data_IF_885419210200
#
_entry.id   IF_885419210200
#
_cell.length_a   1.000
_cell.length_b   1.000
_cell.length_c   1.000
_cell.angle_alpha   90.00
_cell.angle_beta   90.00
_cell.angle_gamma   90.00
#
_symmetry.space_group_name_H-M   'P 1'
#
loop_
_entity.id
_entity.type
_entity.pdbx_description
1 polymer ?
#
# COMPACT_ATOMS: atom_id res chain seq x y z
N UNK A 1 -15.98 -21.60 -16.28
CA UNK A 1 -15.75 -21.52 -18.32
C UNK A 1 -14.46 -22.78 -18.19
N UNK A 2 -15.13 -23.81 -18.45
CA UNK A 2 -14.42 -25.55 -18.47
C UNK A 2 -13.61 -25.51 -19.39
N UNK A 3 -13.45 -24.27 -20.69
CA UNK A 3 -12.13 -24.58 -22.12
C UNK A 3 -11.06 -23.28 -21.68
N UNK A 4 -11.30 -22.91 -20.58
CA UNK A 4 -9.94 -22.03 -20.27
C UNK A 4 -8.68 -22.82 -19.91
N UNK A 5 -7.75 -22.67 -20.35
CA UNK A 5 -6.22 -23.25 -19.38
C UNK A 5 -6.00 -22.75 -18.45
N UNK A 6 -5.70 -23.34 -17.67
CA UNK A 6 -4.88 -23.16 -16.02
C UNK A 6 -3.96 -22.46 -16.17
N UNK A 7 -4.51 -21.25 -16.03
CA UNK A 7 -3.33 -19.77 -15.46
C UNK A 7 -2.72 -19.78 -14.24
N UNK A 8 -2.82 -20.68 -12.97
CA UNK A 8 -2.55 -21.17 -12.12
C UNK A 8 -0.70 -21.32 -12.05
N UNK A 9 -0.09 -21.36 -13.10
CA UNK A 9 0.99 -21.67 -12.78
C UNK A 9 1.88 -20.15 -12.90
N UNK A 10 1.09 -19.56 -13.64
CA UNK A 10 1.47 -18.04 -14.03
C UNK A 10 1.55 -17.62 -12.66
N UNK A 11 0.41 -17.79 -11.84
CA UNK A 11 0.46 -17.14 -10.27
C UNK A 11 1.68 -17.75 -9.16
N UNK A 12 1.66 -18.90 -9.74
CA UNK A 12 2.74 -19.60 -8.88
C UNK A 12 4.30 -18.99 -9.20
N UNK A 13 4.54 -19.12 -10.44
CA UNK A 13 6.32 -19.05 -10.68
C UNK A 13 5.96 -16.97 -10.45
N UNK A 14 5.29 -16.19 -10.47
CA UNK A 14 5.22 -14.72 -10.16
C UNK A 14 4.95 -14.40 -8.81
N UNK A 15 3.88 -14.00 -8.70
CA UNK A 15 3.34 -13.56 -7.16
C UNK A 15 3.90 -14.47 -6.30
N UNK A 16 4.10 -16.28 -6.22
CA UNK A 16 4.42 -16.88 -5.53
C UNK A 16 5.92 -17.08 -5.42
N UNK A 17 6.74 -16.34 -5.90
CA UNK A 17 7.71 -16.20 -5.90
C UNK A 17 8.10 -14.56 -5.31
N UNK A 18 6.95 -13.78 -4.97
CA UNK A 18 7.46 -12.51 -4.43
C UNK A 18 8.44 -12.33 -3.77
N UNK A 19 8.51 -12.69 -2.54
CA UNK A 19 9.57 -12.74 -0.92
C UNK A 19 10.97 -12.99 -1.86
N UNK A 20 11.15 -13.77 -3.01
CA UNK A 20 12.50 -13.81 -3.47
C UNK A 20 12.52 -12.20 -4.14
N UNK A 21 12.06 -11.64 -4.87
CA UNK A 21 12.10 -10.49 -5.31
C UNK A 21 11.91 -9.36 -4.18
N UNK A 22 11.40 -9.46 -3.22
CA UNK A 22 11.29 -8.54 -1.92
C UNK A 22 13.23 -8.17 -1.17
N UNK A 23 13.29 -9.93 -0.87
CA UNK A 23 14.44 -9.74 -0.42
C UNK A 23 15.70 -9.44 -1.52
N UNK A 24 15.38 -9.19 -2.35
CA UNK A 24 16.36 -8.54 -3.69
C UNK A 24 16.72 -7.06 -3.66
N UNK A 25 15.01 -6.53 -3.72
CA UNK A 25 14.50 -5.07 -3.75
C UNK A 25 15.41 -4.25 -2.86
N UNK A 26 15.47 -4.99 -1.70
CA UNK A 26 15.43 -4.16 -0.41
C UNK A 26 17.22 -3.47 -0.25
N UNK A 27 17.68 -4.61 -0.35
CA UNK A 27 19.52 -4.25 -0.22
C UNK A 27 19.76 -3.52 -1.48
N UNK A 28 19.22 -3.56 -2.51
CA UNK A 28 19.61 -3.11 -3.70
C UNK A 28 19.07 -1.19 -3.53
N UNK A 29 17.95 -1.11 -3.01
CA UNK A 29 17.28 0.37 -3.39
C UNK A 29 18.31 0.66 -2.07
N UNK A 30 18.34 0.10 -0.82
CA UNK A 30 19.11 0.93 0.04
C UNK A 30 20.45 1.62 -0.50
N UNK A 31 21.34 0.75 -1.10
CA UNK A 31 22.51 1.25 -1.79
C UNK A 31 22.33 2.16 -2.91
N UNK A 32 21.41 1.96 -3.84
CA UNK A 32 20.85 2.95 -4.72
C UNK A 32 20.76 4.28 -4.16
N UNK A 33 19.61 3.96 -2.97
CA UNK A 33 19.75 5.71 -2.70
C UNK A 33 20.96 6.23 -1.87
N UNK A 34 21.73 5.43 -1.12
CA UNK A 34 23.07 5.99 -0.78
C UNK A 34 24.52 6.28 -1.59
N UNK A 35 23.84 6.50 -3.51
CA UNK A 35 24.38 6.60 -4.10
C UNK A 35 25.62 5.15 -4.68
N UNK A 36 25.67 3.91 -3.66
CA UNK A 36 26.73 3.20 -3.87
C UNK A 36 25.86 1.90 -5.14
N UNK A 37 25.77 2.73 -6.22
CA UNK A 37 25.16 1.84 -7.79
C UNK A 37 26.01 0.49 -7.65
N UNK A 38 27.09 0.94 -7.98
CA UNK A 38 28.43 -0.01 -8.14
C UNK A 38 28.07 -1.48 -7.41
N UNK A 39 27.42 -1.69 -5.68
CA UNK A 39 27.63 -2.52 -5.02
C UNK A 39 25.91 -3.17 -4.68
N UNK A 40 25.17 -2.18 -5.58
CA UNK A 40 23.74 -2.53 -4.99
C UNK A 40 22.86 -3.91 -5.73
N UNK A 41 23.55 -3.70 -7.03
CA UNK A 41 23.39 -4.98 -7.58
C UNK A 41 23.47 -6.45 -6.80
N UNK A 42 24.56 -6.44 -6.69
CA UNK A 42 25.45 -7.67 -5.97
C UNK A 42 24.93 -7.70 -4.24
N UNK A 43 24.29 -6.26 -3.54
CA UNK A 43 23.32 -6.84 -2.39
C UNK A 43 22.43 -7.66 -2.86
N UNK A 44 22.05 -7.30 -4.12
CA UNK A 44 20.45 -7.45 -4.25
C UNK A 44 20.32 -9.36 -4.18
N UNK A 45 21.64 -9.54 -5.14
CA UNK A 45 21.84 -10.89 -5.23
C UNK A 45 22.60 -12.09 -3.73
N UNK A 46 23.03 -10.84 -3.06
CA UNK A 46 23.68 -11.43 -1.84
C UNK A 46 22.12 -11.59 -0.89
N UNK A 47 21.50 -10.83 -0.83
CA UNK A 47 20.29 -11.18 -0.09
C UNK A 47 19.38 -12.22 -0.32
N UNK A 48 19.51 -12.33 -1.93
CA UNK A 48 18.57 -13.80 -2.22
C UNK A 48 19.65 -14.98 -1.57
N UNK A 49 20.66 -15.23 -1.91
CA UNK A 49 21.60 -16.62 -1.33
C UNK A 49 21.52 -16.60 0.31
N UNK A 50 20.96 -15.26 1.26
CA UNK A 50 21.48 -15.13 2.47
C UNK A 50 19.79 -16.07 2.51
N UNK A 51 18.54 -15.66 1.68
CA UNK A 51 17.84 -15.47 2.28
C UNK A 51 17.37 -17.28 1.99
N UNK A 52 17.81 -17.81 0.95
CA UNK A 52 17.82 -19.08 0.43
C UNK A 52 18.25 -19.97 1.41
N UNK A 53 19.65 -19.20 2.37
CA UNK A 53 20.08 -20.16 3.60
C UNK A 53 19.09 -20.34 4.56
N UNK A 54 18.42 -19.21 4.44
CA UNK A 54 17.55 -19.13 5.38
C UNK A 54 15.68 -20.04 5.92
N UNK A 55 15.65 -20.71 4.55
CA UNK A 55 14.13 -21.31 4.16
C UNK A 55 14.65 -22.62 4.65
N UNK A 56 16.18 -23.10 5.15
CA UNK A 56 16.16 -24.39 5.21
C UNK A 56 16.00 -25.53 4.56
N UNK A 57 16.20 -25.57 2.94
CA UNK A 57 15.94 -26.28 2.15
C UNK A 57 16.31 -28.03 2.47
N UNK A 58 15.31 -28.84 2.69
CA UNK A 58 15.54 -29.67 3.00
C UNK A 58 15.50 -31.05 1.78
N UNK A 59 17.31 -31.37 2.63
CA UNK A 59 17.46 -32.87 1.51
C UNK A 59 17.07 -33.98 1.88
N UNK A 60 16.58 -34.31 0.73
CA UNK A 60 16.01 -35.72 0.70
C UNK A 60 16.96 -36.78 -0.39
N UNK A 61 16.38 -38.03 -0.25
CA UNK A 61 17.26 -39.25 -0.76
C UNK A 61 16.93 -39.21 -2.44
N UNK A 62 15.85 -38.44 -2.81
CA UNK A 62 15.55 -38.32 -4.44
C UNK A 62 15.89 -36.54 -5.00
N UNK A 63 16.40 -35.66 -3.91
CA UNK A 63 16.98 -34.51 -4.13
C UNK A 63 16.79 -33.46 -3.64
N UNK A 64 16.66 -32.05 -3.21
CA UNK A 64 16.09 -31.12 -2.05
C UNK A 64 14.37 -30.69 -2.92
N UNK A 65 13.65 -30.57 -1.74
CA UNK A 65 12.70 -30.32 -1.72
C UNK A 65 12.54 -28.71 -1.24
N UNK A 66 11.68 -27.65 -1.90
CA UNK A 66 11.71 -26.56 -1.51
C UNK A 66 10.17 -26.33 -1.51
N UNK A 67 9.62 -25.99 -0.14
CA UNK A 67 8.45 -25.06 -0.24
C UNK A 67 8.88 -24.15 -0.92
N UNK A 68 7.88 -23.95 -1.80
CA UNK A 68 7.64 -23.07 -2.60
C UNK A 68 6.50 -21.69 -2.09
N UNK A 69 5.69 -22.12 -0.74
CA UNK A 69 5.19 -20.93 -0.33
C UNK A 69 6.02 -20.36 0.44
N UNK A 70 6.81 -20.69 1.08
CA UNK A 70 8.20 -19.82 1.77
C UNK A 70 8.94 -18.90 1.04
N UNK A 71 8.37 -18.98 -0.12
CA UNK A 71 9.36 -17.94 -1.18
C UNK A 71 8.31 -16.93 -1.94
N UNK A 72 7.02 -17.51 -1.25
CA UNK A 72 5.72 -16.53 -1.74
C UNK A 72 5.07 -15.57 -0.57
N UNK A 73 4.17 -15.21 -0.32
CA UNK A 73 3.65 -14.28 0.54
C UNK A 73 3.53 -14.74 1.91
N UNK A 74 3.99 -15.96 2.29
CA UNK A 74 4.21 -16.53 3.53
C UNK A 74 5.34 -16.22 3.84
N UNK A 75 6.62 -15.96 2.87
CA UNK A 75 7.79 -15.78 3.20
C UNK A 75 8.24 -13.94 3.51
N UNK A 76 7.22 -13.76 2.78
CA UNK A 76 7.49 -12.02 2.61
C UNK A 76 8.25 -11.10 4.04
N UNK A 77 7.56 -11.58 5.49
CA UNK A 77 8.00 -10.94 6.65
C UNK A 77 9.91 -11.65 6.25
N UNK A 78 10.14 -12.79 6.39
CA UNK A 78 11.23 -13.23 6.51
C UNK A 78 12.42 -12.62 5.03
N UNK A 79 11.94 -12.40 4.05
CA UNK A 79 12.29 -11.75 2.82
C UNK A 79 13.22 -10.08 3.60
N UNK A 80 12.00 -9.78 4.31
CA UNK A 80 12.19 -8.27 4.61
C UNK A 80 12.97 -8.36 5.97
N UNK A 81 13.16 -9.28 6.67
CA UNK A 81 13.95 -8.91 7.81
C UNK A 81 15.60 -9.16 7.05
N UNK A 82 15.81 -10.35 6.39
CA UNK A 82 16.94 -10.76 6.21
C UNK A 82 17.13 -9.80 4.75
N UNK A 83 16.74 -9.03 3.81
CA UNK A 83 17.12 -8.27 3.57
C UNK A 83 17.49 -6.53 4.03
N UNK A 84 16.73 -7.08 5.36
CA UNK A 84 17.08 -5.41 6.05
C UNK A 84 18.26 -5.68 6.56
N UNK A 85 18.83 -7.38 7.24
CA UNK A 85 19.86 -7.53 7.31
C UNK A 85 21.49 -7.55 6.32
N UNK A 86 21.11 -7.71 5.21
CA UNK A 86 21.88 -7.89 4.22
C UNK A 86 22.23 -6.27 3.53
N UNK A 87 21.38 -5.57 3.66
CA UNK A 87 21.48 -3.95 3.72
C UNK A 87 22.38 -3.08 4.44
N UNK A 88 22.19 -3.75 6.08
CA UNK A 88 23.00 -3.18 7.16
C UNK A 88 24.35 -3.95 6.58
N UNK A 89 24.11 -4.73 6.75
CA UNK A 89 25.73 -5.36 6.61
C UNK A 89 26.56 -4.50 5.63
N UNK A 90 25.77 -4.50 4.38
CA UNK A 90 26.31 -3.66 3.22
C UNK A 90 26.59 -1.93 3.39
N UNK A 91 25.93 -1.77 3.67
CA UNK A 91 26.00 -0.26 4.74
C UNK A 91 27.02 0.05 6.08
N UNK A 92 27.25 -0.47 6.61
CA UNK A 92 28.62 -0.60 7.64
C UNK A 92 29.68 -0.89 7.00
N UNK A 93 30.04 -1.77 5.72
CA UNK A 93 30.85 -1.96 4.62
C UNK A 93 30.85 -0.93 3.89
N UNK A 94 29.85 -0.17 3.30
CA UNK A 94 30.07 0.48 2.64
C UNK A 94 31.60 1.78 2.26
N UNK A 95 31.93 2.50 3.36
CA UNK A 95 32.93 3.17 3.49
C UNK A 95 34.57 1.88 3.62
N UNK A 96 34.81 0.69 3.59
CA UNK A 96 35.50 0.10 3.49
C UNK A 96 36.29 0.07 1.69
N UNK A 97 36.98 -0.42 1.50
CA UNK A 97 38.10 -0.68 0.12
C UNK A 97 39.16 -1.45 0.46
N UNK A 98 39.51 -2.44 0.17
CA UNK A 98 40.71 -3.03 0.00
C UNK A 98 42.05 -1.91 -0.36
N UNK A 99 41.21 -1.28 -1.53
CA UNK A 99 42.23 -0.73 -2.21
C UNK A 99 42.38 0.78 -2.03
N UNK A 100 43.40 1.78 -2.05
CA UNK A 100 43.04 3.13 -1.50
C UNK A 100 42.80 3.35 -2.66
N UNK A 101 42.59 4.92 -2.90
CA UNK A 101 41.88 5.80 -4.00
C UNK A 101 42.75 6.10 -4.58
N UNK A 102 44.57 5.66 -4.69
CA UNK A 102 45.39 6.00 -5.93
C UNK A 102 45.76 4.84 -6.40
N UNK A 103 44.90 3.69 -6.19
CA UNK A 103 45.19 2.64 -7.03
C UNK A 103 44.86 2.30 -7.83
N UNK A 104 45.57 1.86 -9.21
CA UNK A 104 45.89 1.89 -10.54
C UNK A 104 44.87 0.50 -10.66
N UNK A 105 44.35 -0.36 -10.16
CA UNK A 105 43.50 -0.97 -10.66
C UNK A 105 41.95 -0.31 -11.69
N UNK A 106 41.33 -0.88 -12.13
CA UNK A 106 39.91 -0.81 -12.60
C UNK A 106 39.04 -0.75 -11.55
N UNK A 107 38.01 0.19 -11.69
CA UNK A 107 36.77 0.48 -10.66
C UNK A 107 36.03 -1.21 -10.47
N UNK A 108 35.68 -1.85 -11.56
CA UNK A 108 35.12 -2.84 -11.36
C UNK A 108 36.17 -3.70 -10.49
N UNK A 109 37.72 -4.13 -10.99
CA UNK A 109 38.31 -5.07 -9.59
C UNK A 109 38.23 -4.82 -8.41
N UNK A 110 38.61 -3.16 -7.80
CA UNK A 110 38.09 -3.00 -6.52
C UNK A 110 37.25 -2.87 -6.29
N UNK A 111 36.00 -2.78 -6.96
CA UNK A 111 34.39 -3.01 -6.36
C UNK A 111 34.45 -4.69 -6.29
N UNK A 112 34.95 -5.66 -6.46
CA UNK A 112 34.60 -6.90 -6.89
C UNK A 112 35.08 -7.20 -5.21
N UNK A 113 36.61 -6.94 -5.24
CA UNK A 113 36.75 -7.31 -3.66
C UNK A 113 36.66 -6.81 -2.58
N UNK A 114 36.22 -5.40 -3.02
CA UNK A 114 35.04 -5.07 -1.53
C UNK A 114 33.84 -5.25 -1.47
N UNK A 115 33.62 -6.04 -2.15
CA UNK A 115 31.80 -6.93 -2.13
C UNK A 115 32.23 -8.33 -1.73
N UNK A 116 33.54 -9.11 -1.87
CA UNK A 116 33.44 -10.22 -1.49
C UNK A 116 33.62 -10.55 0.51
N UNK A 117 33.97 -9.61 1.06
CA UNK A 117 33.86 -9.36 2.59
C UNK A 117 32.02 -9.00 3.11
N UNK A 118 31.07 -8.39 2.09
CA UNK A 118 29.75 -8.21 2.55
C UNK A 118 29.25 -9.44 2.17
N UNK A 119 29.29 -10.19 0.67
CA UNK A 119 28.98 -11.22 0.66
C UNK A 119 29.57 -12.37 1.79
N UNK A 120 30.49 -12.58 2.18
CA UNK A 120 31.12 -13.66 2.85
C UNK A 120 30.24 -13.25 4.37
N UNK A 121 30.40 -12.50 4.69
CA UNK A 121 29.62 -11.53 5.75
C UNK A 121 28.08 -12.06 5.86
N UNK A 122 27.39 -11.80 5.06
CA UNK A 122 26.19 -12.17 4.58
C UNK A 122 25.98 -13.19 4.60
N UNK A 123 26.24 -14.47 4.16
CA UNK A 123 25.90 -15.85 4.03
C UNK A 123 26.52 -16.34 4.94
N UNK A 124 27.62 -16.33 5.81
CA UNK A 124 28.21 -16.93 6.81
C UNK A 124 27.23 -16.46 7.74
N UNK A 125 26.66 -14.92 8.03
CA UNK A 125 25.70 -14.94 9.14
C UNK A 125 24.37 -16.11 9.16
N UNK A 126 23.86 -16.36 7.79
CA UNK A 126 22.77 -17.01 7.19
C UNK A 126 23.06 -18.56 7.93
N UNK A 127 24.24 -18.33 7.30
CA UNK A 127 24.85 -20.34 7.51
C UNK A 127 25.23 -20.47 9.16
N UNK A 128 25.46 -19.13 9.86
CA UNK A 128 25.46 -19.57 11.29
C UNK A 128 24.00 -19.89 11.81
N UNK A 129 23.58 -19.14 11.79
CA UNK A 129 21.82 -18.77 12.23
C UNK A 129 21.09 -20.57 11.93
N UNK A 130 20.99 -20.89 10.48
CA UNK A 130 20.16 -21.83 10.24
C UNK A 130 20.90 -22.95 10.57
N UNK A 131 22.18 -22.98 9.83
CA UNK A 131 23.14 -24.58 10.25
C UNK A 131 23.49 -24.49 11.72
N UNK A 132 24.34 -24.04 12.06
CA UNK A 132 25.11 -23.91 13.17
C UNK A 132 23.89 -23.99 14.47
N UNK A 133 23.44 -23.05 14.87
CA UNK A 133 22.99 -22.61 15.34
C UNK A 133 21.01 -23.63 15.46
N UNK A 134 20.74 -23.96 14.59
CA UNK A 134 19.69 -24.88 13.84
C UNK A 134 18.49 -23.61 14.55
N UNK A 135 18.46 -22.63 14.39
CA UNK A 135 17.25 -21.48 13.84
C UNK A 135 16.49 -21.76 12.77
N UNK A 136 15.25 -22.02 13.13
CA UNK A 136 14.49 -21.62 11.31
C UNK A 136 14.15 -20.19 11.71
N UNK A 137 14.52 -19.59 10.97
CA UNK A 137 14.92 -18.13 10.64
C UNK A 137 13.25 -18.08 10.75
N UNK A 138 12.67 -18.70 9.45
CA UNK A 138 11.22 -18.41 8.90
C UNK A 138 10.39 -18.70 9.88
N UNK A 139 10.16 -19.46 10.92
CA UNK A 139 9.28 -20.12 11.96
C UNK A 139 9.43 -18.76 13.16
N UNK A 140 10.82 -18.48 13.46
CA UNK A 140 10.87 -17.81 14.31
C UNK A 140 10.64 -15.87 13.76
N UNK A 141 10.52 -15.60 12.74
CA UNK A 141 9.88 -14.66 12.03
C UNK A 141 8.29 -13.99 12.18
N UNK A 142 8.01 -15.42 11.50
CA UNK A 142 6.56 -15.73 11.67
C UNK A 142 5.95 -15.55 13.40
N UNK A 143 6.68 -16.05 14.36
CA UNK A 143 6.31 -16.14 15.60
C UNK A 143 6.75 -14.68 15.95
N UNK A 144 7.47 -13.71 15.68
CA UNK A 144 7.76 -12.77 16.02
C UNK A 144 6.68 -11.94 15.45
N UNK A 145 6.32 -11.78 14.27
CA UNK A 145 5.12 -11.16 13.34
C UNK A 145 4.05 -11.35 13.93
N UNK A 146 3.32 -12.68 14.37
CA UNK A 146 2.21 -13.15 15.10
C UNK A 146 1.40 -12.33 15.86
N UNK A 147 2.03 -11.31 16.86
CA UNK A 147 1.36 -10.45 17.39
C UNK A 147 0.55 -9.15 16.69
N UNK A 148 1.56 -8.64 15.93
CA UNK A 148 1.14 -7.71 14.96
C UNK A 148 0.41 -8.19 13.97
N UNK A 149 0.16 -9.42 13.14
CA UNK A 149 -0.81 -9.70 12.43
C UNK A 149 -1.93 -10.00 12.88
N UNK A 150 -1.90 -10.73 14.74
CA UNK A 150 -3.22 -11.21 15.46
C UNK A 150 -3.84 -9.79 15.67
N UNK A 151 -2.56 -8.35 16.05
CA UNK A 151 -3.71 -7.01 16.03
C UNK A 151 -4.06 -6.61 14.95
N UNK A 152 -3.77 -7.05 13.87
CA UNK A 152 -4.14 -6.28 12.71
C UNK A 152 -5.85 -7.01 12.61
N UNK A 153 -5.59 -8.52 12.90
CA UNK A 153 -7.30 -8.76 12.32
C UNK A 153 -8.16 -8.90 13.54
N UNK A 154 -7.79 -8.17 14.56
CA UNK A 154 -8.76 -7.77 15.92
C UNK A 154 -9.41 -6.27 15.21
N UNK A 155 -10.87 -6.50 15.53
CA UNK A 155 -11.75 -5.21 15.31
C UNK A 155 -11.20 -3.85 15.40
N UNK A 156 -10.44 -3.46 16.56
CA UNK A 156 -9.77 -2.26 16.85
C UNK A 156 -8.58 -1.53 15.97
N UNK A 157 -7.70 -3.35 16.08
CA UNK A 157 -6.15 -3.05 15.18
C UNK A 157 -6.59 -2.40 13.96
N UNK A 158 -7.88 -3.21 13.16
CA UNK A 158 -8.23 -2.77 11.93
C UNK A 158 -8.56 -1.51 12.03
N UNK A 159 -9.43 -0.60 12.50
CA UNK A 159 -9.73 0.16 12.88
C UNK A 159 -8.41 1.00 12.89
N UNK A 160 -7.56 0.96 13.77
CA UNK A 160 -6.68 2.14 13.99
C UNK A 160 -5.76 1.81 12.57
N UNK A 161 -5.05 0.94 12.20
CA UNK A 161 -4.59 0.96 10.69
C UNK A 161 -5.15 1.74 9.61
N UNK A 162 -6.62 1.16 9.60
CA UNK A 162 -7.56 2.71 8.62
C UNK A 162 -7.36 3.97 8.93
N UNK A 163 -7.87 4.54 10.38
CA UNK A 163 -7.66 5.19 11.03
C UNK A 163 -6.25 6.28 10.75
N UNK A 164 -5.24 5.35 11.05
CA UNK A 164 -3.85 5.96 11.13
C UNK A 164 -3.39 6.91 9.33
N UNK A 165 -3.58 5.74 8.70
CA UNK A 165 -3.55 6.05 6.69
C UNK A 165 -4.69 6.80 6.41
N UNK A 166 -5.29 6.94 7.03
CA UNK A 166 -6.90 8.30 6.52
C UNK A 166 -6.38 9.75 7.17
N UNK A 167 -5.75 9.75 8.52
CA UNK A 167 -5.27 10.56 9.17
C UNK A 167 -3.83 11.48 8.48
N UNK A 168 -3.23 10.44 8.25
CA UNK A 168 -1.88 10.80 7.76
C UNK A 168 -2.22 11.41 5.88
N UNK A 169 -2.95 10.81 5.60
CA UNK A 169 -3.69 11.35 4.03
C UNK A 169 -4.56 12.52 4.03
N UNK A 170 -4.68 12.63 5.37
CA UNK A 170 -6.00 13.81 5.06
C UNK A 170 -4.70 14.83 5.47
N UNK A 171 -3.73 15.29 6.35
CA UNK A 171 -2.69 15.67 6.11
C UNK A 171 -1.58 15.89 5.26
N UNK A 172 -1.73 15.25 3.99
CA UNK A 172 -1.00 15.52 3.14
C UNK A 172 0.43 14.14 2.78
N UNK A 173 -0.19 13.46 3.92
CA UNK A 173 1.13 12.08 3.39
C UNK A 173 0.51 11.13 3.02
N UNK A 174 1.03 10.76 2.22
CA UNK A 174 0.51 9.61 0.89
C UNK A 174 0.15 8.36 1.93
N UNK A 175 -1.20 7.37 1.67
CA UNK A 175 -1.32 5.89 2.75
C UNK A 175 -0.02 5.28 1.79
N UNK A 176 0.72 5.59 0.80
CA UNK A 176 1.71 4.33 0.45
C UNK A 176 2.75 4.56 1.48
N UNK A 177 3.01 4.86 2.19
CA UNK A 177 3.94 5.41 3.00
C UNK A 177 3.96 4.28 3.98
N UNK A 178 2.40 3.68 4.42
CA UNK A 178 2.30 2.44 5.28
C UNK A 178 2.38 1.31 4.47
N UNK A 179 2.13 1.03 2.82
CA UNK A 179 1.99 -0.13 2.20
C UNK A 179 3.24 -1.12 2.73
N UNK A 180 4.77 -0.61 3.26
CA UNK A 180 5.53 -1.79 2.87
C UNK A 180 5.14 -2.97 4.29
N UNK A 181 4.10 -2.22 5.39
CA UNK A 181 4.19 -2.93 6.42
C UNK A 181 2.73 -3.58 6.16
N UNK A 182 1.96 -2.92 5.98
CA UNK A 182 0.60 -3.41 5.68
C UNK A 182 0.07 -4.42 4.50
N UNK A 183 1.12 -3.64 3.22
CA UNK A 183 1.22 -5.05 2.32
C UNK A 183 1.81 -6.34 3.16
N UNK A 184 2.65 -6.62 3.19
CA UNK A 184 3.11 -7.68 3.82
C UNK A 184 2.23 -8.56 4.59
N UNK A 185 1.97 -7.54 5.73
CA UNK A 185 0.29 -8.58 6.84
C UNK A 185 -0.62 -8.88 5.81
N UNK A 186 -1.54 -8.17 4.50
CA UNK A 186 -2.26 -8.36 4.03
C UNK A 186 -2.38 -9.52 2.72
N UNK A 187 -0.91 -9.71 2.35
CA UNK A 187 -0.69 -10.81 1.16
C UNK A 187 -0.63 -11.73 2.16
N UNK A 188 0.30 -11.93 3.53
CA UNK A 188 -0.10 -13.20 4.25
C UNK A 188 -1.26 -13.60 4.24
N UNK A 189 -2.03 -13.08 5.13
CA UNK A 189 -3.13 -13.11 5.44
C UNK A 189 -4.44 -13.70 4.13
N UNK A 190 -4.45 -12.81 3.23
CA UNK A 190 -4.95 -13.47 1.84
C UNK A 190 -4.42 -14.57 1.57
N UNK A 191 -3.35 -14.96 1.36
CA UNK A 191 -2.41 -16.14 0.86
C UNK A 191 -3.00 -17.53 2.11
N UNK A 192 -3.20 -17.16 3.25
CA UNK A 192 -3.85 -18.23 4.18
C UNK A 192 -5.61 -18.38 3.88
N UNK A 193 -5.97 -17.30 4.01
CA UNK A 193 -7.46 -17.70 3.43
C UNK A 193 -7.47 -18.43 2.29
N UNK A 194 -7.15 -18.32 1.43
CA UNK A 194 -6.80 -19.01 -0.17
C UNK A 194 -6.87 -20.45 0.46
N UNK A 195 -5.37 -20.60 1.30
CA UNK A 195 -5.26 -21.64 1.54
C UNK A 195 -6.14 -22.86 2.53
N UNK A 196 -7.15 -22.10 3.35
CA UNK A 196 -7.81 -22.42 4.02
C UNK A 196 -9.17 -22.71 3.48
N UNK A 197 -9.73 -22.13 2.49
CA UNK A 197 -10.30 -22.79 1.67
C UNK A 197 -9.99 -23.82 0.60
N UNK A 198 -9.11 -23.82 -0.03
CA UNK A 198 -8.26 -24.90 -0.21
C UNK A 198 -8.57 -26.33 0.18
N UNK A 199 -8.40 -25.98 1.55
CA UNK A 199 -8.47 -27.04 2.49
C UNK A 199 -10.04 -27.00 2.86
N UNK A 200 -11.27 -26.88 2.06
CA UNK A 200 -12.51 -27.21 2.51
C UNK A 200 -12.98 -26.11 4.33
N UNK A 201 -11.61 -25.24 4.36
CA UNK A 201 -11.94 -24.57 5.90
C UNK A 201 -12.58 -23.20 5.31
N UNK A 202 -13.36 -22.47 6.33
CA UNK A 202 -13.60 -21.05 6.47
C UNK A 202 -12.64 -20.34 6.46
N UNK A 203 -12.21 -19.07 5.26
CA UNK A 203 -11.53 -18.24 5.59
C UNK A 203 -11.72 -17.50 7.17
N UNK A 204 -10.45 -16.38 7.64
CA UNK A 204 -10.75 -15.90 9.30
C UNK A 204 -9.89 -14.64 8.76
N UNK A 205 -9.15 -14.72 7.96
CA UNK A 205 -8.81 -13.22 7.67
C UNK A 205 -9.47 -12.22 7.05
N UNK A 206 -9.99 -11.11 8.22
CA UNK A 206 -10.52 -10.05 7.34
C UNK A 206 -9.63 -9.26 6.67
N UNK A 207 -8.52 -8.54 7.41
CA UNK A 207 -7.65 -7.67 7.12
C UNK A 207 -6.96 -8.59 6.02
N UNK A 208 -7.41 -8.51 4.89
CA UNK A 208 -6.32 -9.09 3.92
C UNK A 208 -6.68 -8.30 2.63
N UNK A 209 -5.46 -9.03 1.75
CA UNK A 209 -5.11 -8.37 0.41
C UNK A 209 -6.90 -7.83 -0.18
N UNK A 210 -6.78 -6.86 -0.55
CA UNK A 210 -8.45 -6.30 -1.23
C UNK A 210 -9.59 -6.01 -0.11
N UNK A 211 -9.14 -6.00 1.52
CA UNK A 211 -10.06 -5.41 1.92
C UNK A 211 -10.66 -4.02 1.93
N UNK A 212 -9.52 -3.34 1.30
CA UNK A 212 -9.83 -2.01 1.03
C UNK A 212 -11.24 -1.77 0.47
N UNK A 213 -11.08 -2.49 -0.20
CA UNK A 213 -12.74 -2.36 -1.48
C UNK A 213 -13.37 -2.18 -0.83
N UNK A 214 -13.77 -2.72 0.51
CA UNK A 214 -15.02 -2.43 1.25
C UNK A 214 -15.48 -1.04 1.61
N UNK A 215 -14.17 -0.63 2.13
CA UNK A 215 -14.30 0.60 2.88
C UNK A 215 -14.06 1.99 2.23
N UNK A 216 -12.66 1.44 1.36
CA UNK A 216 -11.80 2.77 0.46
C UNK A 216 -12.79 3.31 -1.23
N UNK A 217 -14.06 3.52 -0.77
CA UNK A 217 -15.10 3.43 -2.03
C UNK A 217 -15.04 4.98 -2.86
N UNK A 218 -14.61 4.36 -3.94
CA UNK A 218 -13.93 6.01 -4.92
C UNK A 218 -12.51 6.32 -4.65
N UNK A 219 -11.78 5.70 -3.71
CA UNK A 219 -10.37 5.90 -3.11
C UNK A 219 -10.46 5.89 -1.71
N UNK A 220 -9.29 6.21 -1.04
CA UNK A 220 -8.64 6.19 -0.06
C UNK A 220 -9.58 7.30 0.73
N UNK A 221 -10.22 7.21 1.98
CA UNK A 221 -11.54 7.77 3.16
C UNK A 221 -12.59 7.56 2.38
N UNK A 222 -13.10 6.81 1.65
CA UNK A 222 -14.63 6.50 0.79
C UNK A 222 -15.40 8.29 -0.61
N UNK A 223 -14.40 8.36 -0.88
CA UNK A 223 -14.33 9.93 -1.66
C UNK A 223 -15.35 10.13 -2.73
N UNK A 224 -15.95 8.50 -2.97
CA UNK A 224 -16.67 8.90 -4.19
C UNK A 224 -18.50 9.47 -3.55
N UNK A 225 -19.09 9.22 -3.10
CA UNK A 225 -20.10 10.18 -2.41
C UNK A 225 -19.86 12.16 -2.41
N UNK A 226 -18.22 12.02 -1.78
CA UNK A 226 -18.04 13.71 -2.28
C UNK A 226 -17.47 14.26 -3.58
N UNK A 227 -17.46 13.21 -4.70
CA UNK A 227 -17.17 13.60 -5.95
C UNK A 227 -18.43 13.56 -6.86
N UNK A 228 -19.85 13.16 -6.45
CA UNK A 228 -21.26 13.01 -6.51
C UNK A 228 -21.66 14.33 -5.80
N UNK A 229 -21.49 15.01 -5.29
CA UNK A 229 -21.95 15.59 -4.12
C UNK A 229 -21.23 16.88 -5.18
N UNK A 230 -19.78 16.68 -5.28
CA UNK A 230 -19.33 18.20 -6.20
C UNK A 230 -20.14 18.05 -7.23
N UNK A 231 -20.41 17.63 -8.07
CA UNK A 231 -21.21 17.56 -9.68
C UNK A 231 -22.11 19.05 -9.17
N UNK A 232 -23.16 18.98 -7.93
CA UNK A 232 -23.94 19.60 -7.61
C UNK A 232 -23.75 20.99 -6.45
N UNK A 233 -22.13 21.25 -6.62
CA UNK A 233 -21.45 22.30 -5.37
C UNK A 233 -22.62 23.34 -6.10
N UNK A 234 -22.40 24.52 -4.84
CA UNK A 234 -22.53 25.82 -5.04
C UNK A 234 -21.36 26.69 -5.61
N UNK A 235 -20.21 26.13 -5.27
CA UNK A 235 -18.77 26.65 -5.30
C UNK A 235 -18.46 26.37 -6.85
N UNK A 236 -18.01 27.13 -7.78
CA UNK A 236 -17.64 26.74 -9.14
C UNK A 236 -16.30 25.92 -8.88
N UNK A 237 -15.24 26.36 -7.79
CA UNK A 237 -14.28 25.41 -8.18
C UNK A 237 -14.84 23.70 -7.52
N UNK A 238 -15.71 23.65 -6.89
CA UNK A 238 -15.46 22.22 -6.62
C UNK A 238 -16.71 21.68 -7.59
N UNK A 239 -17.62 22.41 -8.21
CA UNK A 239 -18.52 21.82 -9.32
C UNK A 239 -17.13 21.46 -10.70
N UNK A 240 -16.53 22.10 -10.48
CA UNK A 240 -15.25 21.62 -11.64
C UNK A 240 -14.26 20.55 -11.40
N UNK A 241 -14.13 20.43 -10.13
CA UNK A 241 -13.24 19.75 -10.01
C UNK A 241 -14.08 18.11 -10.01
N UNK A 242 -15.41 18.20 -9.31
CA UNK A 242 -16.30 17.27 -9.36
C UNK A 242 -16.54 16.59 -10.64
N UNK A 243 -16.74 17.50 -11.56
CA UNK A 243 -16.41 17.11 -13.28
C UNK A 243 -14.97 16.34 -13.82
N UNK A 244 -14.13 16.76 -12.95
CA UNK A 244 -12.90 16.09 -13.33
C UNK A 244 -12.63 14.80 -12.65
N UNK A 245 -13.45 14.74 -11.33
CA UNK A 245 -12.50 13.54 -10.53
C UNK A 245 -13.50 12.26 -10.39
N UNK A 246 -14.85 12.64 -11.34
CA UNK A 246 -16.05 11.55 -10.62
C UNK A 246 -15.61 10.35 -11.38
N UNK A 247 -14.90 10.07 -12.62
CA UNK A 247 -14.86 9.10 -13.51
C UNK A 247 -13.54 8.31 -12.66
N UNK A 248 -12.75 9.06 -12.41
CA UNK A 248 -11.38 8.62 -11.77
C UNK A 248 -12.10 7.94 -10.79
N UNK A 249 -12.94 8.52 -9.80
CA UNK A 249 -13.03 7.87 -8.40
C UNK A 249 -14.32 6.72 -8.60
N UNK A 250 -14.91 6.61 -9.64
CA UNK A 250 -15.48 5.51 -9.94
C UNK A 250 -14.32 4.24 -9.95
N UNK A 251 -13.08 4.47 -10.13
CA UNK A 251 -12.21 3.13 -10.35
C UNK A 251 -11.03 3.67 -9.56
N UNK A 252 -11.38 4.32 -8.02
CA UNK A 252 -10.99 4.18 -6.87
C UNK A 252 -9.47 5.11 -7.31
N UNK A 253 -9.26 5.78 -7.88
CA UNK A 253 -8.63 7.42 -8.22
C UNK A 253 -8.95 8.43 -7.72
N UNK A 254 -8.92 8.81 -6.50
CA UNK A 254 -8.96 9.94 -5.83
C UNK A 254 -7.95 11.24 -5.37
N UNK A 255 -6.31 10.98 -5.94
CA UNK A 255 -5.76 12.04 -5.63
C UNK A 255 -6.10 13.06 -5.61
N UNK A 256 -6.84 13.69 -6.85
CA UNK A 256 -6.79 15.47 -7.66
C UNK A 256 -8.18 15.81 -6.49
N UNK A 257 -9.06 15.08 -6.13
CA UNK A 257 -9.94 15.11 -5.11
C UNK A 257 -9.30 15.36 -3.50
N UNK A 258 -8.79 14.41 -3.28
CA UNK A 258 -8.29 14.56 -2.07
C UNK A 258 -7.27 15.70 -1.75
N UNK A 259 -6.34 15.98 -2.88
CA UNK A 259 -5.72 17.34 -2.54
C UNK A 259 -6.18 18.78 -3.39
N UNK A 260 -7.14 18.44 -3.78
CA UNK A 260 -7.95 19.64 -4.88
C UNK A 260 -9.31 19.97 -3.53
N UNK A 261 -9.67 19.46 -2.45
CA UNK A 261 -10.80 19.84 -1.48
C UNK A 261 -10.61 19.15 -0.30
N UNK A 262 -10.07 18.03 0.28
CA UNK A 262 -10.12 17.27 0.89
C UNK A 262 -8.68 17.64 2.30
N UNK A 263 -7.79 17.68 1.52
CA UNK A 263 -6.45 17.99 2.60
C UNK A 263 -6.15 19.27 2.91
N UNK A 264 -6.11 19.13 4.07
CA UNK A 264 -6.00 20.44 5.12
C UNK A 264 -7.52 21.10 5.61
N UNK A 265 -8.38 20.70 4.83
CA UNK A 265 -9.56 20.97 4.52
C UNK A 265 -10.20 20.97 6.31
N UNK A 266 -10.35 21.91 6.81
CA UNK A 266 -11.03 21.64 8.74
C UNK A 266 -12.48 20.52 8.27
N UNK A 267 -13.55 21.29 7.31
CA UNK A 267 -14.38 20.96 7.22
C UNK A 267 -15.12 19.17 7.17
N UNK A 268 -13.39 18.90 6.66
CA UNK A 268 -13.19 17.39 5.81
C UNK A 268 -12.74 16.71 7.15
N UNK A 269 -12.00 17.07 8.34
CA UNK A 269 -11.28 16.28 9.03
C UNK A 269 -12.24 15.04 9.51
N UNK A 270 -13.48 15.83 10.44
CA UNK A 270 -14.17 14.98 11.39
C UNK A 270 -14.94 13.87 10.39
N UNK A 271 -15.65 13.99 9.24
CA UNK A 271 -15.95 12.69 8.90
C UNK A 271 -14.81 12.09 7.59
N UNK A 272 -13.74 12.28 7.90
CA UNK A 272 -12.66 11.59 7.66
C UNK A 272 -12.18 10.74 8.53
N UNK A 273 -12.39 11.50 10.26
CA UNK A 273 -12.29 10.28 10.86
C UNK A 273 -13.60 9.39 11.61
N UNK A 274 -14.53 9.66 11.21
CA UNK A 274 -15.66 8.68 11.46
C UNK A 274 -15.93 7.74 10.74
N UNK A 275 -15.75 8.19 9.57
CA UNK A 275 -15.78 7.05 8.53
C UNK A 275 -14.28 5.94 8.21
N UNK A 276 -12.91 6.26 9.14
CA UNK A 276 -11.91 6.08 9.52
C UNK A 276 -12.43 4.43 10.46
N UNK A 277 -13.62 4.78 11.17
CA UNK A 277 -13.74 3.82 12.32
C UNK A 277 -15.20 2.95 11.61
N UNK A 278 -15.89 3.78 11.21
CA UNK A 278 -17.53 3.22 11.07
C UNK A 278 -17.56 2.18 9.61
N UNK A 279 -16.35 2.24 8.67
CA UNK A 279 -16.54 1.99 7.28
C UNK A 279 -15.87 0.32 7.58
N UNK A 280 -14.78 0.15 8.01
CA UNK A 280 -13.89 -0.85 8.65
C UNK A 280 -14.92 -2.00 9.86
N UNK A 281 -15.58 -1.06 11.03
CA UNK A 281 -15.62 -1.87 11.24
C UNK A 281 -17.44 -2.31 11.30
N UNK A 282 -17.89 -1.67 10.49
CA UNK A 282 -19.03 -2.61 9.75
C UNK A 282 -18.48 -3.34 8.70
N UNK A 283 -17.64 -3.14 7.83
CA UNK A 283 -17.08 -4.40 6.78
C UNK A 283 -16.63 -5.75 7.72
N UNK A 284 -16.00 -5.07 8.89
CA UNK A 284 -15.40 -6.41 9.98
C UNK A 284 -16.52 -6.96 10.69
N UNK A 285 -17.25 -6.31 11.23
CA UNK A 285 -18.72 -7.28 11.45
C UNK A 285 -19.56 -8.34 10.59
N UNK A 286 -19.58 -7.44 9.73
CA UNK A 286 -20.05 -7.91 8.29
C UNK A 286 -19.67 -9.22 8.20
N UNK A 287 -18.71 -9.41 7.66
CA UNK A 287 -17.86 -10.84 7.21
C UNK A 287 -17.41 -11.40 8.56
N UNK A 288 -17.33 -11.24 9.84
CA UNK A 288 -16.83 -11.96 11.04
C UNK A 288 -18.37 -12.72 11.17
N UNK A 289 -19.32 -11.71 11.30
CA UNK A 289 -20.75 -12.78 11.28
C UNK A 289 -21.70 -13.38 10.48
N UNK A 290 -20.31 -13.83 9.40
CA UNK A 290 -21.10 -14.48 7.91
C UNK A 290 -22.34 -13.54 7.00
N UNK A 291 -22.44 -12.31 7.35
CA UNK A 291 -23.46 -11.60 6.35
C UNK A 291 -22.77 -11.91 4.99
N UNK A 292 -21.90 -11.94 4.92
CA UNK A 292 -20.78 -12.14 3.65
C UNK A 292 -19.54 -12.98 3.58
N UNK A 293 -19.18 -13.64 2.76
CA UNK A 293 -18.35 -14.33 2.41
C UNK A 293 -16.42 -13.60 2.98
N UNK A 294 -15.72 -14.16 3.89
CA UNK A 294 -14.62 -13.36 3.68
C UNK A 294 -13.87 -13.20 2.41
N UNK A 295 -13.08 -12.87 1.94
CA UNK A 295 -12.91 -12.91 0.86
C UNK A 295 -11.25 -13.61 0.58
N UNK A 296 -10.77 -14.43 -0.05
CA UNK A 296 -9.99 -15.46 -0.20
C UNK A 296 -9.53 -15.41 -1.62
N UNK A 297 -10.17 -14.62 -2.32
CA UNK A 297 -9.45 -14.74 -3.94
C UNK A 297 -8.55 -13.65 -4.33
N UNK A 298 -6.99 -14.02 -4.35
CA UNK A 298 -6.40 -12.83 -4.66
C UNK A 298 -6.21 -11.68 -5.60
N UNK A 299 -7.02 -11.09 -5.74
CA UNK A 299 -7.95 -10.16 -6.52
C UNK A 299 -8.09 -8.70 -6.46
N UNK A 300 -7.35 -7.65 -6.70
CA UNK A 300 -7.35 -6.65 -6.87
C UNK A 300 -7.01 -5.80 -7.59
N UNK A 301 -7.98 -5.72 -8.57
CA UNK A 301 -8.09 -4.33 -9.59
C UNK A 301 -8.79 -3.18 -8.70
N UNK A 302 -7.66 -2.40 -8.79
CA UNK A 302 -7.94 -1.15 -8.45
C UNK A 302 -8.75 -0.27 -9.72
N UNK A 303 -9.22 -1.21 -10.98
CA UNK A 303 -9.58 -0.07 -11.58
C UNK A 303 -10.89 -0.99 -12.06
N UNK A 304 -11.46 -1.43 -10.98
CA UNK A 304 -13.09 -1.71 -11.15
C UNK A 304 -13.49 -1.14 -9.98
N UNK A 305 -15.13 -0.96 -9.87
CA UNK A 305 -16.39 -0.49 -9.29
C UNK A 305 -15.79 -1.49 -8.03
N UNK A 306 -15.52 -0.78 -7.02
CA UNK A 306 -15.84 -1.67 -5.46
C UNK A 306 -16.58 -2.85 -5.27
N UNK A 307 -17.97 -2.74 -6.06
CA UNK A 307 -18.99 -3.51 -5.01
C UNK A 307 -19.00 -5.05 -6.45
N UNK A 308 -18.32 -4.64 -7.41
CA UNK A 308 -17.64 -5.64 -8.53
C UNK A 308 -16.78 -6.59 -7.75
N UNK A 309 -15.69 -6.09 -7.39
CA UNK A 309 -14.06 -6.46 -7.03
C UNK A 309 -15.05 -7.30 -5.53
N UNK A 310 -15.43 -7.05 -4.51
CA UNK A 310 -15.89 -7.54 -3.22
C UNK A 310 -16.46 -8.63 -3.80
N UNK A 311 -17.63 -8.92 -4.78
CA UNK A 311 -18.13 -9.93 -5.50
C UNK A 311 -17.22 -11.44 -5.99
N UNK A 312 -16.06 -10.59 -6.74
CA UNK A 312 -14.82 -11.53 -7.24
C UNK A 312 -14.27 -12.29 -6.37
N UNK A 313 -13.82 -11.23 -5.32
CA UNK A 313 -12.99 -11.52 -4.55
C UNK A 313 -13.28 -12.30 -3.29
N UNK A 314 -14.77 -12.78 -2.81
CA UNK A 314 -15.27 -13.05 -2.34
C UNK A 314 -15.60 -14.90 -2.88
N UNK A 315 -15.23 -14.83 -4.15
CA UNK A 315 -15.38 -16.24 -5.01
C UNK A 315 -16.97 -15.97 -5.33
N UNK A 316 -17.62 -14.63 -5.43
CA UNK A 316 -19.05 -14.53 -6.38
C UNK A 316 -19.69 -14.77 -5.59
N UNK A 317 -19.70 -14.01 -3.80
CA UNK A 317 -20.95 -14.12 -3.29
C UNK A 317 -21.21 -12.63 -3.24
N UNK A 318 -22.73 -12.25 -3.61
CA UNK A 318 -23.23 -10.97 -4.13
C UNK A 318 -23.60 -10.33 -2.70
N UNK A 319 -23.72 -10.62 -0.99
CA UNK A 319 -23.48 -10.00 -0.07
C UNK A 319 -22.74 -9.37 0.45
N UNK A 320 -21.35 -9.55 -0.34
CA UNK A 320 -20.02 -8.61 -0.49
C UNK A 320 -20.21 -7.46 -1.19
N UNK A 321 -21.20 -7.51 -2.07
CA UNK A 321 -21.45 -6.15 -3.01
C UNK A 321 -22.08 -5.29 -1.95
N UNK A 322 -23.44 -5.72 -1.49
CA UNK A 322 -24.27 -5.13 -0.65
C UNK A 322 -23.15 -5.14 0.62
N UNK A 323 -22.61 -4.84 1.27
CA UNK A 323 -21.58 -4.76 1.91
C UNK A 323 -21.04 -3.35 2.02
N UNK A 324 -20.45 -3.44 0.19
CA UNK A 324 -19.93 -2.29 -0.08
C UNK A 324 -20.96 -0.98 -0.03
N UNK A 325 -22.55 -1.56 -1.02
CA UNK A 325 -23.26 -0.38 -1.15
C UNK A 325 -23.65 0.29 0.25
N UNK A 326 -23.74 -0.75 1.44
CA UNK A 326 -24.43 0.06 2.41
C UNK A 326 -22.85 0.65 2.99
N UNK A 327 -21.59 0.57 2.84
CA UNK A 327 -20.29 1.21 3.22
C UNK A 327 -20.62 2.59 2.43
N UNK A 328 -20.83 2.57 1.30
CA UNK A 328 -21.44 3.25 0.03
C UNK A 328 -22.38 4.58 0.90
N UNK A 329 -23.60 4.29 1.56
CA UNK A 329 -24.29 4.78 1.88
C UNK A 329 -24.02 5.35 3.20
N UNK A 330 -23.31 4.50 4.16
CA UNK A 330 -23.19 5.75 5.45
C UNK A 330 -21.86 6.58 4.93
N UNK A 331 -21.25 6.79 3.93
CA UNK A 331 -20.34 7.72 3.60
C UNK A 331 -21.29 8.56 3.08
N UNK A 332 -21.99 8.40 2.12
CA UNK A 332 -22.39 9.45 1.95
C UNK A 332 -23.40 9.91 2.77
N UNK A 333 -23.84 9.90 3.94
CA UNK A 333 -25.05 10.35 5.00
C UNK A 333 -23.43 11.42 5.93
N UNK A 334 -22.44 10.37 6.03
CA UNK A 334 -21.48 11.06 6.75
C UNK A 334 -21.29 12.59 6.28
N UNK A 335 -20.83 11.91 5.19
CA UNK A 335 -19.90 13.14 3.90
C UNK A 335 -21.09 14.44 3.80
N UNK A 336 -22.17 14.09 3.72
CA UNK A 336 -22.96 15.29 3.25
C UNK A 336 -22.90 16.63 4.20
N UNK A 337 -23.29 16.53 5.47
CA UNK A 337 -23.35 17.88 6.27
C UNK A 337 -21.98 18.59 6.36
N UNK A 338 -21.01 18.32 6.29
CA UNK A 338 -19.46 18.49 5.94
C UNK A 338 -19.31 18.93 4.83
N UNK A 339 -19.57 18.33 3.66
CA UNK A 339 -19.48 19.07 1.97
C UNK A 339 -20.08 20.13 1.72
N UNK A 340 -21.53 19.77 2.58
CA UNK A 340 -22.37 21.10 2.63
C UNK A 340 -21.97 22.54 2.94
N UNK A 341 -21.33 22.29 4.37
CA UNK A 341 -20.88 23.43 4.92
C UNK A 341 -19.56 24.12 4.20
N UNK A 342 -18.66 22.99 3.50
CA UNK A 342 -17.57 23.03 2.89
C UNK A 342 -17.75 23.99 1.76
N UNK A 343 -18.44 23.31 1.04
CA UNK A 343 -19.02 24.15 -0.62
C UNK A 343 -20.28 25.94 0.06
N UNK A 344 -20.73 25.73 0.87
CA UNK A 344 -20.81 27.08 1.27
C UNK A 344 -19.64 27.78 1.40
N UNK A 345 -19.19 27.76 2.66
CA UNK A 345 -17.71 28.90 2.98
C UNK A 345 -17.09 28.91 1.20
N UNK A 346 -16.55 27.70 0.53
CA UNK A 346 -16.11 28.31 -0.63
C UNK A 346 -16.67 29.18 -1.45
N UNK A 347 -17.89 29.11 -1.79
CA UNK A 347 -19.08 29.90 -2.78
C UNK A 347 -18.78 31.08 -2.05
N UNK A 348 -18.85 31.44 -1.07
CA UNK A 348 -18.54 32.44 0.05
C UNK A 348 -17.20 33.62 -0.25
N UNK A 349 -16.16 32.29 -0.55
CA UNK A 349 -14.75 33.08 -0.69
C UNK A 349 -14.46 33.19 -1.91
N UNK A 350 -15.45 32.98 -3.07
CA UNK A 350 -15.01 32.70 -4.27
C UNK A 350 -15.81 34.30 -4.70
N UNK A 351 -16.59 34.61 -4.53
CA UNK A 351 -17.79 35.80 -4.10
C UNK A 351 -17.04 36.91 -3.88
N UNK A 352 -15.92 36.75 -2.82
CA UNK A 352 -15.39 37.96 -2.01
C UNK A 352 -14.20 37.94 -2.90
N UNK A 353 -13.59 37.21 -3.70
CA UNK A 353 -12.18 37.10 -4.56
C UNK A 353 -12.47 37.59 -5.71
N UNK A 354 -14.08 37.69 -6.06
CA UNK A 354 -14.44 37.93 -7.38
C UNK A 354 -14.89 39.36 -7.20
N UNK A 355 -15.05 39.85 -6.39
CA UNK A 355 -15.54 41.53 -5.99
C UNK A 355 -13.97 42.05 -5.97
N UNK A 356 -12.73 41.67 -5.04
CA UNK A 356 -11.87 41.96 -4.78
C UNK A 356 -11.15 41.94 -6.39
N UNK A 357 -11.22 40.69 -7.16
CA UNK A 357 -10.60 40.89 -8.81
C UNK A 357 -11.74 42.23 -9.63
N UNK A 358 -12.46 42.53 -9.27
CA UNK A 358 -13.59 43.24 -10.20
C UNK A 358 -12.90 44.84 -9.95
N UNK A 359 -12.51 44.88 -8.60
CA UNK A 359 -11.95 46.32 -8.21
C UNK A 359 -10.59 46.68 -7.99
N UNK A 360 -9.92 45.60 -8.23
CA UNK A 360 -8.52 45.95 -8.73
C UNK A 360 -8.53 46.27 -10.06
N UNK A 361 -9.30 45.65 -11.36
CA UNK A 361 -9.34 46.11 -12.53
C UNK A 361 -9.90 47.20 -12.60
N UNK A 362 -10.95 47.88 -12.21
CA UNK A 362 -12.16 49.23 -11.87
C UNK A 362 -10.47 50.16 -11.59
N UNK A 363 -9.71 50.38 -10.88
CA UNK A 363 -8.85 51.37 -10.09
C UNK A 363 -7.60 50.61 -10.92
N UNK A 364 -7.11 50.01 -11.75
CA UNK A 364 -6.08 50.11 -13.16
C UNK A 364 -6.84 50.59 -14.17
N UNK A 365 -8.22 51.03 -14.64
CA UNK A 365 -8.90 51.24 -15.46
C UNK A 365 -8.49 52.73 -15.33
N UNK A 366 -9.05 53.04 -14.14
CA UNK A 366 -9.05 54.75 -13.91
C UNK A 366 -7.84 55.25 -13.72
N UNK A 367 -6.76 54.62 -13.52
CA UNK A 367 -5.62 55.18 -13.00
C UNK A 367 -4.92 54.85 -14.52
N UNK A 368 -5.34 54.42 -15.59
CA UNK A 368 -4.78 54.41 -17.09
C UNK A 368 -5.41 55.20 -17.71
N UNK A 369 -6.99 55.82 -17.40
CA UNK A 369 -7.53 56.70 -17.73
C UNK A 369 -7.18 58.77 -17.46
N UNK A 370 -6.89 58.22 -16.38
CA UNK A 370 -6.01 59.48 -15.52
C UNK A 370 -4.84 59.97 -16.02
N UNK A 371 -3.96 59.07 -16.83
CA UNK A 371 -2.63 59.19 -17.34
C UNK A 371 -2.50 59.69 -19.00
N UNK A 372 -3.66 59.43 -19.55
CA UNK A 372 -4.26 59.55 -20.61
C UNK A 372 -4.69 60.98 -20.85
N UNK A 373 -5.10 61.72 -19.86
CA UNK A 373 -5.88 62.90 -19.59
C UNK A 373 -4.75 64.17 -18.87
N UNK A 374 -3.62 63.91 -18.56
CA UNK A 374 -2.55 64.55 -18.49
C UNK A 374 -1.82 64.42 -19.65
N UNK A 375 -1.26 64.09 -20.58
CA UNK A 375 -0.82 64.09 -22.00
C UNK A 375 -2.14 64.87 -23.02
#
# INVERSE_FOLDING_TARGET
FPELPDLSPLSQYSFGLIGLFVVFIIPYNCLVKEEKKDRSLIAGFTGIGTFMLCMNITKTDGGSLVDLGKFGAGGMFTAMFVGLIVAVIYRCLARFSFFGEDSVLPDFVKNWFDNIIAILLSLFAGYIVTFVLKVDVFTMVQFLMKPVTGFAQSLPGFITIVCLQNIFYFFGISGWVFTPVTRTITQAAIAENAAMMAAGKAATNVYSFGASRYYHIGGQGATLPVAIMMLFAKSKRYRLLGKATIIPSCFNINEPLQYGAIVNNPFMFIPTVVLSILLPAITWLCLTYGFGTIHYVNFDMNFLPNPICAFIMSGGDWRNAVIVLINLAVAAVVWYPFFKAADKDMAEKEIIKEKEKAAKKAAKLAAKQAKVTEE
#
